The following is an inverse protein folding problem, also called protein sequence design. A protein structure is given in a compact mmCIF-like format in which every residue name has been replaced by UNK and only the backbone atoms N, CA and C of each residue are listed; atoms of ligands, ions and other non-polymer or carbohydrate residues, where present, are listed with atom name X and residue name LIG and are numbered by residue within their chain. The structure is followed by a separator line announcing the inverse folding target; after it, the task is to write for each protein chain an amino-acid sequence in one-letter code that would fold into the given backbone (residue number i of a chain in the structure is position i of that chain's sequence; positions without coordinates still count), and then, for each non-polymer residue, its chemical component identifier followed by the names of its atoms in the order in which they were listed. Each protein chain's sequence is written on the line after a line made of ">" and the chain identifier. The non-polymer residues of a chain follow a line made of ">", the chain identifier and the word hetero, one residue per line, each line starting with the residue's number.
data_IF_852036470610
#
_entry.id   IF_852036470610
#
_cell.length_a   1.000
_cell.length_b   1.000
_cell.length_c   1.000
_cell.angle_alpha   90.00
_cell.angle_beta   90.00
_cell.angle_gamma   90.00
#
_symmetry.space_group_name_H-M   'P 1'
#
loop_
_entity.id
_entity.type
_entity.pdbx_description
1 polymer ?
#
# COMPACT_ATOMS: atom_id res chain seq x y z
N UNK A 1 -24.75 -11.81 -10.83
CA UNK A 1 -25.30 -12.61 -9.39
C UNK A 1 -25.86 -11.99 -8.52
N UNK A 2 -24.94 -11.11 -8.10
CA UNK A 2 -25.76 -10.27 -6.56
C UNK A 2 -26.76 -9.05 -6.54
N UNK A 3 -26.97 -8.48 -7.64
CA UNK A 3 -28.33 -7.36 -7.77
C UNK A 3 -29.88 -8.59 -7.99
N UNK A 4 -29.48 -9.86 -8.47
CA UNK A 4 -30.62 -10.72 -8.59
C UNK A 4 -31.10 -10.87 -7.30
N UNK A 5 -29.67 -11.23 -6.09
CA UNK A 5 -30.81 -11.68 -4.84
C UNK A 5 -30.68 -10.42 -3.54
N UNK A 6 -30.40 -9.92 -4.02
CA UNK A 6 -30.97 -8.47 -3.37
C UNK A 6 -32.21 -8.37 -3.45
N UNK A 7 -32.99 -8.41 -4.38
CA UNK A 7 -34.60 -8.08 -4.76
C UNK A 7 -35.24 -8.96 -4.08
N UNK A 8 -34.95 -10.08 -4.15
CA UNK A 8 -35.77 -11.90 -3.80
C UNK A 8 -35.17 -12.44 -2.20
N UNK A 9 -34.23 -11.44 -1.39
CA UNK A 9 -33.44 -12.07 -0.14
C UNK A 9 -34.21 -12.33 0.93
N UNK A 10 -35.57 -11.17 0.85
CA UNK A 10 -36.46 -11.35 2.03
C UNK A 10 -37.40 -12.64 2.27
N UNK A 11 -37.78 -13.38 0.73
CA UNK A 11 -38.56 -14.48 0.82
C UNK A 11 -37.98 -15.53 1.03
N UNK A 12 -36.21 -16.15 1.10
CA UNK A 12 -35.87 -16.74 1.27
C UNK A 12 -35.72 -17.45 3.17
N UNK A 13 -35.92 -18.55 3.17
CA UNK A 13 -35.79 -18.75 4.78
C UNK A 13 -33.81 -18.39 5.05
N UNK A 14 -33.89 -18.48 6.57
CA UNK A 14 -32.44 -17.98 7.25
C UNK A 14 -31.50 -19.29 6.56
N UNK A 15 -31.99 -20.61 6.53
CA UNK A 15 -30.54 -21.76 6.16
C UNK A 15 -30.73 -21.76 4.80
N UNK A 16 -31.56 -21.50 3.98
CA UNK A 16 -31.45 -21.28 2.49
C UNK A 16 -30.51 -19.81 1.91
N UNK A 17 -30.77 -18.81 2.81
CA UNK A 17 -30.06 -17.86 2.61
C UNK A 17 -28.19 -17.97 3.06
N UNK A 18 -28.07 -18.63 4.78
CA UNK A 18 -26.38 -19.17 5.23
C UNK A 18 -26.06 -19.76 3.68
N UNK A 19 -27.20 -21.12 3.11
CA UNK A 19 -26.22 -21.89 2.30
C UNK A 19 -26.27 -21.42 1.19
N UNK A 20 -26.94 -20.31 0.53
CA UNK A 20 -26.74 -20.11 -0.64
C UNK A 20 -25.20 -18.94 -0.61
N UNK A 21 -25.03 -18.26 0.97
CA UNK A 21 -23.71 -17.12 1.19
C UNK A 21 -22.53 -18.00 0.72
N UNK A 22 -22.71 -19.34 1.73
CA UNK A 22 -21.36 -20.06 1.43
C UNK A 22 -20.92 -20.85 -0.18
N UNK A 23 -22.40 -21.42 -0.61
CA UNK A 23 -22.09 -22.03 -1.80
C UNK A 23 -21.62 -20.80 -2.68
N UNK A 24 -21.70 -19.74 -2.51
CA UNK A 24 -21.29 -19.20 -3.96
C UNK A 24 -19.63 -18.97 -3.40
N UNK A 25 -18.72 -18.28 -2.53
CA UNK A 25 -17.75 -18.36 -2.55
C UNK A 25 -16.72 -19.63 -2.80
N UNK A 26 -17.28 -20.81 -2.59
CA UNK A 26 -16.74 -22.28 -2.48
C UNK A 26 -16.85 -22.70 -4.24
N UNK A 27 -17.96 -22.08 -4.88
CA UNK A 27 -18.37 -23.03 -6.19
C UNK A 27 -17.58 -21.88 -7.04
N UNK A 28 -17.23 -20.26 -6.85
CA UNK A 28 -16.00 -19.22 -7.33
C UNK A 28 -14.92 -20.17 -6.95
N UNK A 29 -14.28 -20.19 -5.72
CA UNK A 29 -12.91 -21.27 -5.71
C UNK A 29 -12.64 -22.75 -6.41
N UNK A 30 -13.98 -23.20 -6.86
CA UNK A 30 -13.76 -24.65 -7.20
C UNK A 30 -13.66 -24.41 -8.55
N UNK A 31 -14.38 -22.76 -9.37
CA UNK A 31 -13.87 -22.70 -10.80
C UNK A 31 -12.80 -22.45 -10.70
N UNK A 32 -12.29 -21.41 -9.99
CA UNK A 32 -10.58 -20.93 -10.14
C UNK A 32 -9.69 -22.43 -10.29
N UNK A 33 -9.96 -23.41 -9.28
CA UNK A 33 -9.48 -24.68 -9.54
C UNK A 33 -9.84 -25.17 -10.79
N UNK A 34 -10.40 -25.25 -11.43
CA UNK A 34 -11.31 -26.13 -12.33
C UNK A 34 -10.63 -24.90 -13.46
N UNK A 35 -10.32 -23.77 -13.77
CA UNK A 35 -9.93 -22.90 -14.90
C UNK A 35 -8.44 -23.22 -14.92
N UNK A 36 -7.60 -23.00 -13.61
CA UNK A 36 -6.02 -23.36 -13.66
C UNK A 36 -5.99 -24.71 -14.26
N UNK A 37 -6.88 -26.05 -14.58
CA UNK A 37 -6.53 -27.07 -15.07
C UNK A 37 -6.36 -26.29 -16.81
N UNK A 38 -7.43 -25.87 -17.21
CA UNK A 38 -7.97 -25.97 -18.71
C UNK A 38 -7.04 -25.12 -19.05
N UNK A 39 -6.55 -23.41 -18.63
CA UNK A 39 -6.21 -22.51 -19.13
C UNK A 39 -4.47 -22.51 -18.37
N UNK A 40 -4.11 -22.76 -19.64
CA UNK A 40 -2.37 -22.66 -19.60
C UNK A 40 -2.28 -21.21 -19.46
N UNK A 41 -2.32 -20.22 -19.76
CA UNK A 41 -1.78 -19.01 -19.68
C UNK A 41 -2.42 -18.46 -18.44
N UNK A 42 -3.36 -18.78 -17.66
CA UNK A 42 -3.92 -18.37 -16.52
C UNK A 42 -5.05 -17.13 -15.75
N UNK A 43 -4.70 -16.19 -17.55
CA UNK A 43 -5.79 -15.42 -17.71
C UNK A 43 -7.05 -15.22 -16.66
N UNK A 44 -7.66 -16.57 -17.18
CA UNK A 44 -9.33 -16.57 -16.74
C UNK A 44 -9.16 -16.87 -15.28
N UNK A 45 -8.18 -18.27 -14.66
CA UNK A 45 -8.17 -18.26 -13.20
C UNK A 45 -8.05 -17.29 -12.48
N UNK A 46 -7.10 -16.03 -12.74
CA UNK A 46 -6.87 -14.86 -12.08
C UNK A 46 -8.60 -13.97 -12.46
N UNK A 47 -9.00 -13.70 -13.45
CA UNK A 47 -10.12 -12.91 -13.48
C UNK A 47 -11.26 -13.84 -12.47
N UNK A 48 -11.11 -14.92 -12.34
CA UNK A 48 -12.45 -16.01 -11.56
C UNK A 48 -11.61 -15.85 -10.21
N UNK A 49 -10.43 -15.66 -9.31
CA UNK A 49 -10.08 -15.43 -7.78
C UNK A 49 -10.12 -13.82 -8.06
N UNK A 50 -10.39 -13.18 -8.97
CA UNK A 50 -11.14 -11.47 -8.50
C UNK A 50 -12.58 -11.72 -8.17
N UNK A 51 -13.00 -12.24 -8.99
CA UNK A 51 -14.59 -12.34 -8.93
C UNK A 51 -14.77 -13.70 -7.15
N UNK A 52 -13.96 -14.16 -7.01
CA UNK A 52 -14.30 -14.98 -5.83
C UNK A 52 -13.61 -14.39 -4.98
N UNK A 53 -12.49 -13.71 -4.80
CA UNK A 53 -12.44 -12.84 -3.52
C UNK A 53 -13.31 -11.73 -3.74
N UNK A 54 -13.71 -10.86 -4.69
CA UNK A 54 -15.17 -10.25 -4.38
C UNK A 54 -16.53 -11.03 -3.89
N UNK A 55 -16.86 -12.06 -3.95
CA UNK A 55 -17.77 -12.80 -3.60
C UNK A 55 -17.35 -13.06 -1.88
N UNK A 56 -16.35 -13.61 -1.59
CA UNK A 56 -16.22 -13.65 -0.28
C UNK A 56 -16.65 -12.91 0.55
N UNK A 57 -15.66 -11.29 -0.13
CA UNK A 57 -16.27 -10.09 0.99
C UNK A 57 -17.12 -10.09 0.87
N UNK A 58 -17.97 -9.73 -0.01
CA UNK A 58 -19.71 -9.07 0.06
C UNK A 58 -20.37 -10.42 0.80
N UNK A 59 -20.15 -11.70 0.55
CA UNK A 59 -20.83 -12.63 1.72
C UNK A 59 -20.66 -12.23 2.84
N UNK A 60 -19.50 -12.18 3.53
CA UNK A 60 -19.47 -11.86 4.61
C UNK A 60 -20.02 -10.83 5.64
N UNK A 61 -20.63 -9.65 4.71
CA UNK A 61 -20.86 -8.60 4.93
C UNK A 61 -22.08 -8.57 4.84
N UNK A 62 -22.74 -9.43 3.92
CA UNK A 62 -24.29 -9.69 4.11
C UNK A 62 -24.81 -11.00 5.24
N UNK A 63 -23.73 -11.77 6.01
CA UNK A 63 -24.07 -12.20 7.11
C UNK A 63 -23.70 -11.43 8.24
N UNK A 64 -23.42 -10.77 8.12
CA UNK A 64 -23.03 -9.76 9.20
C UNK A 64 -24.16 -8.63 9.33
N UNK A 65 -24.48 -8.66 8.42
CA UNK A 65 -26.34 -7.83 8.14
C UNK A 65 -27.44 -8.09 8.53
N UNK A 66 -27.33 -9.94 8.25
CA UNK A 66 -28.52 -10.77 8.31
C UNK A 66 -28.71 -11.19 9.68
N UNK A 67 -27.60 -11.24 10.47
CA UNK A 67 -27.22 -11.75 11.86
C UNK A 67 -27.04 -10.88 12.65
N UNK A 68 -27.27 -9.90 12.04
CA UNK A 68 -27.07 -8.29 13.29
C UNK A 68 -25.47 -8.11 13.93
N UNK A 69 -24.34 -8.69 13.54
CA UNK A 69 -23.29 -8.80 13.57
C UNK A 69 -22.48 -7.53 14.14
N UNK A 70 -22.24 -7.44 15.00
CA UNK A 70 -21.31 -5.66 14.85
C UNK A 70 -20.02 -5.70 14.26
N UNK A 71 -19.73 -5.01 13.42
CA UNK A 71 -18.76 -4.17 12.41
C UNK A 71 -17.36 -4.48 13.22
N UNK A 72 -16.77 -5.69 12.90
CA UNK A 72 -15.29 -6.02 13.39
C UNK A 72 -14.00 -5.68 12.63
N UNK A 73 -13.15 -4.94 13.04
CA UNK A 73 -11.85 -5.58 11.89
C UNK A 73 -11.32 -6.80 11.51
N UNK A 74 -11.69 -7.58 12.68
CA UNK A 74 -11.03 -8.95 12.08
C UNK A 74 -12.12 -9.49 10.60
N UNK A 75 -12.87 -9.01 10.35
CA UNK A 75 -13.16 -9.12 8.85
C UNK A 75 -12.12 -8.85 7.98
N UNK A 76 -10.77 -7.82 8.20
CA UNK A 76 -9.90 -7.59 7.22
C UNK A 76 -8.74 -8.28 7.50
N UNK A 77 -8.82 -9.34 8.82
CA UNK A 77 -7.61 -9.99 8.86
C UNK A 77 -7.69 -11.09 7.85
N UNK A 78 -9.10 -12.09 8.06
CA UNK A 78 -10.08 -13.04 6.72
C UNK A 78 -9.89 -12.64 5.34
N UNK A 79 -10.36 -11.19 4.89
CA UNK A 79 -9.99 -11.04 3.86
C UNK A 79 -8.52 -10.84 3.28
N UNK A 80 -7.71 -10.78 4.44
CA UNK A 80 -6.04 -10.35 3.68
C UNK A 80 -5.74 -12.01 3.54
N UNK A 81 -6.02 -13.00 4.75
CA UNK A 81 -5.88 -14.21 4.66
C UNK A 81 -6.28 -14.60 2.88
N UNK A 82 -7.51 -14.50 3.06
CA UNK A 82 -8.09 -14.94 1.36
C UNK A 82 -7.09 -14.27 -0.20
N UNK A 83 -6.75 -13.08 0.44
CA UNK A 83 -6.80 -12.40 -0.77
C UNK A 83 -4.77 -13.32 -1.10
N UNK A 84 -4.04 -13.05 -0.44
CA UNK A 84 -2.65 -13.64 0.14
C UNK A 84 -2.69 -14.96 -0.18
N UNK A 85 -3.45 -15.52 -0.11
CA UNK A 85 -3.47 -17.28 -0.70
C UNK A 85 -3.87 -16.88 -2.03
N UNK A 86 -4.90 -16.75 -2.49
CA UNK A 86 -5.49 -16.32 -3.87
C UNK A 86 -3.93 -15.78 -4.74
N UNK A 87 -3.44 -14.67 -4.31
CA UNK A 87 -2.72 -13.74 -4.95
C UNK A 87 -1.40 -14.82 -5.05
N UNK A 88 -0.84 -15.57 -4.31
CA UNK A 88 0.30 -16.48 -4.09
C UNK A 88 0.04 -17.76 -5.12
N UNK A 89 -0.96 -18.20 -5.32
CA UNK A 89 -1.59 -19.59 -5.37
C UNK A 89 -1.83 -19.20 -7.36
N UNK A 90 -2.04 -17.78 -7.66
CA UNK A 90 -2.23 -17.70 -9.16
C UNK A 90 -0.77 -16.14 -9.57
N UNK A 91 -0.18 -16.09 -8.86
CA UNK A 91 0.55 -14.76 -9.07
C UNK A 91 0.02 -13.97 -9.50
N UNK A 92 -1.08 -13.44 -8.57
CA UNK A 92 -2.14 -12.16 -8.43
C UNK A 92 -1.48 -10.78 -8.27
N UNK A 93 -1.05 -10.03 -8.70
CA UNK A 93 -0.38 -8.62 -8.27
C UNK A 93 -1.18 -7.80 -7.83
N UNK A 94 -2.59 -7.96 -8.30
CA UNK A 94 -3.28 -6.95 -7.55
C UNK A 94 -4.33 -7.34 -6.14
N UNK A 95 -4.25 -8.86 -6.28
CA UNK A 95 -5.25 -9.02 -4.76
C UNK A 95 -3.68 -9.13 -3.44
N UNK A 96 -2.67 -9.05 -4.27
CA UNK A 96 -0.94 -9.39 -3.42
C UNK A 96 -1.54 -7.26 -2.65
N UNK A 97 -1.84 -6.38 -3.39
CA UNK A 97 -1.60 -5.58 -3.23
C UNK A 97 -3.46 -5.22 -2.13
N UNK A 98 -4.26 -5.68 -2.61
CA UNK A 98 -5.07 -5.89 -1.81
C UNK A 98 -5.35 -6.54 -0.58
N UNK A 99 -4.54 -7.71 -0.70
CA UNK A 99 -4.44 -7.89 0.99
C UNK A 99 -3.32 -7.67 1.85
N UNK A 100 -2.13 -6.60 1.36
CA UNK A 100 -1.75 -5.52 1.74
C UNK A 100 -2.34 -4.77 2.57
N UNK A 101 -3.37 -3.95 1.86
CA UNK A 101 -4.50 -2.65 1.80
C UNK A 101 -5.46 -3.52 3.08
N UNK A 102 -5.78 -4.78 3.16
CA UNK A 102 -6.54 -5.14 4.24
C UNK A 102 -5.88 -5.69 5.57
N UNK A 103 -4.75 -5.56 5.50
CA UNK A 103 -3.64 -6.26 6.57
C UNK A 103 -3.51 -4.88 7.21
N UNK A 104 -2.83 -3.68 6.75
CA UNK A 104 -2.94 -2.15 7.16
C UNK A 104 -4.66 -1.82 7.73
N UNK A 105 -5.40 -1.80 6.96
CA UNK A 105 -6.76 -1.58 7.91
C UNK A 105 -6.59 -2.72 9.52
N UNK A 106 -6.62 -3.97 9.55
CA UNK A 106 -7.08 -4.63 10.36
C UNK A 106 -5.39 -4.43 11.23
N UNK A 107 -4.70 -4.35 10.89
CA UNK A 107 -2.79 -3.76 11.70
C UNK A 107 -2.93 -2.82 12.28
N UNK A 108 -3.87 -1.44 11.64
CA UNK A 108 -3.71 -0.23 12.00
C UNK A 108 -5.38 -0.39 13.25
N UNK A 109 -6.44 -1.09 13.04
CA UNK A 109 -7.23 -1.03 13.68
C UNK A 109 -6.98 -1.65 15.06
N UNK A 110 -6.20 -2.95 15.72
CA UNK A 110 -5.10 -3.71 16.56
C UNK A 110 -4.72 -2.47 16.99
N UNK A 111 -3.51 -1.48 16.49
CA UNK A 111 -3.26 -1.05 17.02
C UNK A 111 -3.73 0.40 17.96
N UNK A 112 -4.65 0.79 16.84
CA UNK A 112 -5.43 1.93 17.49
C UNK A 112 -6.11 1.61 18.77
N UNK A 113 -7.17 0.00 18.65
CA UNK A 113 -7.76 -0.51 19.76
C UNK A 113 -6.72 -0.48 21.01
N UNK A 114 -5.25 -0.97 21.17
CA UNK A 114 -4.81 -1.05 22.00
C UNK A 114 -4.17 0.26 22.56
N UNK A 115 -4.33 1.49 21.95
CA UNK A 115 -3.79 2.96 22.35
C UNK A 115 -5.75 3.32 22.65
N UNK A 116 -6.71 2.80 22.90
CA UNK A 116 -8.14 3.41 23.40
C UNK A 116 -9.09 4.15 22.32
N UNK A 117 -8.47 4.09 21.04
CA UNK A 117 -8.53 4.54 20.14
C UNK A 117 -10.19 3.36 19.52
N UNK A 118 -11.49 3.97 18.59
CA UNK A 118 -12.25 2.83 18.32
C UNK A 118 -11.59 2.69 17.17
N UNK A 119 -11.99 1.14 16.49
CA UNK A 119 -11.52 0.61 15.08
C UNK A 119 -11.63 1.22 14.02
N UNK A 120 -13.05 2.13 13.95
CA UNK A 120 -13.26 2.75 12.56
C UNK A 120 -12.30 4.18 12.49
N UNK A 121 -11.50 4.86 14.04
CA UNK A 121 -11.07 5.77 13.78
C UNK A 121 -9.44 5.22 13.65
N UNK A 122 -9.16 4.32 12.90
CA UNK A 122 -7.70 4.20 12.63
C UNK A 122 -6.99 4.86 11.99
N UNK A 123 -7.41 5.88 10.73
CA UNK A 123 -7.53 6.49 10.21
C UNK A 123 -6.77 8.15 10.78
N UNK A 124 -7.14 8.44 12.31
CA UNK A 124 -7.08 9.23 13.12
C UNK A 124 -5.59 9.28 13.23
N UNK A 125 -4.75 8.40 13.56
CA UNK A 125 -3.51 8.15 14.22
C UNK A 125 -2.70 7.95 12.96
N UNK A 126 -1.78 8.13 11.53
CA UNK A 126 -1.19 7.68 10.83
C UNK A 126 -0.41 6.66 11.38
N UNK A 127 0.40 7.10 12.67
CA UNK A 127 1.83 6.13 13.08
C UNK A 127 1.77 4.56 13.14
N UNK A 128 0.18 4.73 13.31
CA UNK A 128 -0.27 3.29 12.83
C UNK A 128 0.31 2.24 12.30
N UNK A 129 0.49 3.10 10.86
CA UNK A 129 0.89 2.40 9.65
C UNK A 129 2.65 2.37 9.34
N UNK A 130 3.17 2.72 9.84
CA UNK A 130 4.61 3.33 10.02
C UNK A 130 5.02 1.83 9.89
N UNK A 131 5.07 1.26 11.43
CA UNK A 131 5.42 -0.13 11.85
C UNK A 131 5.10 -1.33 10.53
N UNK A 132 3.91 -1.10 10.31
CA UNK A 132 3.61 -2.34 9.21
C UNK A 132 4.01 -2.21 7.83
N UNK A 133 4.28 -0.70 7.47
CA UNK A 133 5.03 -0.34 6.26
C UNK A 133 6.41 -1.20 5.94
N UNK A 134 6.94 -0.67 7.00
CA UNK A 134 8.90 -1.20 7.19
C UNK A 134 8.11 -2.76 7.56
N UNK A 135 7.53 -3.20 7.54
CA UNK A 135 7.45 -5.30 7.70
C UNK A 135 7.53 -5.58 6.86
N UNK A 136 6.36 -4.92 5.81
CA UNK A 136 6.01 -4.90 4.40
C UNK A 136 7.30 -4.82 3.43
N UNK A 137 7.91 -3.70 3.89
CA UNK A 137 8.76 -3.35 2.99
C UNK A 137 10.25 -4.31 3.10
N UNK A 138 10.73 -4.87 4.07
CA UNK A 138 11.79 -6.08 4.47
C UNK A 138 11.39 -6.92 3.78
N UNK A 139 10.26 -7.61 4.01
CA UNK A 139 9.54 -8.74 3.62
C UNK A 139 10.33 -9.65 2.28
N UNK A 140 10.45 -8.48 1.14
CA UNK A 140 10.85 -9.15 -0.06
C UNK A 140 12.55 -8.81 0.07
N UNK A 141 13.48 -8.08 1.18
CA UNK A 141 14.63 -8.63 1.51
C UNK A 141 14.90 -9.74 2.06
N UNK A 142 14.37 -9.86 3.12
CA UNK A 142 14.86 -11.45 3.52
C UNK A 142 14.16 -12.48 2.90
N UNK A 143 12.95 -12.41 2.04
CA UNK A 143 12.41 -13.84 1.59
C UNK A 143 12.46 -13.40 0.09
N UNK A 144 13.78 -14.47 -0.39
CA UNK A 144 13.83 -14.45 -2.11
C UNK A 144 12.95 -14.88 -2.87
N UNK A 145 11.83 -13.93 -3.27
CA UNK A 145 10.85 -14.38 -3.60
C UNK A 145 10.87 -14.29 -5.35
N UNK A 146 12.09 -15.14 -5.93
CA UNK A 146 12.32 -15.36 -7.65
C UNK A 146 11.11 -15.83 -8.28
N UNK A 147 10.49 -16.79 -7.84
CA UNK A 147 9.46 -17.56 -8.33
C UNK A 147 8.08 -16.32 -9.04
N UNK A 148 7.94 -15.52 -8.50
CA UNK A 148 6.84 -14.18 -8.35
C UNK A 148 7.14 -13.04 -8.83
N UNK A 149 6.89 -12.70 -10.39
CA UNK A 149 7.53 -11.68 -10.91
C UNK A 149 6.93 -10.47 -10.37
N UNK A 150 7.47 -9.14 -9.65
CA UNK A 150 6.60 -8.63 -9.77
C UNK A 150 6.17 -8.21 -7.93
N UNK A 151 6.04 -9.20 -6.97
CA UNK A 151 5.53 -9.27 -5.90
C UNK A 151 6.77 -8.31 -4.97
N UNK A 152 7.99 -8.62 -5.20
CA UNK A 152 8.84 -7.77 -4.35
C UNK A 152 8.57 -6.19 -4.83
N UNK A 153 8.29 -5.86 -6.18
CA UNK A 153 8.19 -4.67 -6.16
C UNK A 153 7.05 -4.07 -5.53
N UNK A 154 5.53 -4.72 -5.46
CA UNK A 154 4.23 -4.12 -5.03
C UNK A 154 4.58 -4.14 -3.46
N UNK A 155 4.99 -5.17 -2.54
CA UNK A 155 5.76 -5.26 -1.57
C UNK A 155 5.96 -3.66 -1.11
N UNK A 156 7.51 -3.12 -1.50
CA UNK A 156 8.06 -2.01 -1.31
C UNK A 156 7.48 -1.40 -2.08
N UNK A 157 7.00 -0.78 -2.96
CA UNK A 157 6.06 0.41 -3.59
C UNK A 157 4.80 0.84 -2.52
N UNK A 158 4.50 -0.12 -2.64
CA UNK A 158 2.99 0.48 -1.11
C UNK A 158 3.63 0.07 -0.17
N UNK A 159 4.42 -0.43 0.52
CA UNK A 159 4.82 0.03 1.57
C UNK A 159 5.05 1.48 1.54
N UNK A 160 6.08 1.75 0.82
CA UNK A 160 6.69 3.04 0.74
C UNK A 160 6.02 3.98 0.84
N UNK A 161 4.72 4.03 -0.02
CA UNK A 161 3.27 4.84 -0.42
C UNK A 161 2.77 4.69 0.89
N UNK A 162 2.54 3.96 1.51
CA UNK A 162 1.62 4.26 3.14
C UNK A 162 2.78 4.87 3.76
N UNK A 163 3.84 3.76 3.83
CA UNK A 163 4.97 5.36 5.06
C UNK A 163 5.03 6.64 4.48
N UNK A 164 5.27 6.81 3.36
CA UNK A 164 5.16 8.31 3.05
C UNK A 164 3.98 9.10 3.06
N UNK A 165 3.26 8.56 3.23
CA UNK A 165 2.02 9.34 3.24
C UNK A 165 1.65 9.75 5.07
N UNK A 166 1.85 8.69 5.41
CA UNK A 166 1.87 8.64 7.05
C UNK A 166 2.51 10.00 7.54
N UNK A 167 4.16 9.14 7.07
CA UNK A 167 5.12 10.43 7.43
C UNK A 167 5.03 12.25 6.88
N UNK A 168 3.98 12.31 5.83
CA UNK A 168 3.52 13.70 5.09
C UNK A 168 2.24 14.23 5.93
N UNK A 169 1.59 13.24 6.68
CA UNK A 169 0.28 14.10 7.34
C UNK A 169 1.13 14.49 8.13
N UNK A 170 1.89 13.32 9.16
CA UNK A 170 2.29 13.71 10.64
C UNK A 170 3.53 15.20 10.60
N UNK A 171 3.93 15.11 9.33
CA UNK A 171 4.96 16.31 8.61
C UNK A 171 3.75 17.55 8.85
N UNK A 172 2.55 18.04 8.21
CA UNK A 172 2.10 19.00 8.29
C UNK A 172 0.74 18.60 9.35
N UNK A 173 0.78 17.97 10.14
CA UNK A 173 -0.81 18.16 11.04
C UNK A 173 0.16 17.06 12.91
N UNK A 174 1.06 18.07 13.34
CA UNK A 174 1.75 17.72 14.46
C UNK A 174 0.46 17.09 15.28
N UNK A 175 -0.76 17.53 15.40
CA UNK A 175 -1.73 17.08 16.10
C UNK A 175 -2.40 16.22 16.42
N UNK A 176 -1.83 14.88 15.38
CA UNK A 176 -2.36 13.53 14.94
C UNK A 176 -1.38 12.94 15.64
N UNK A 177 -0.30 12.78 15.90
CA UNK A 177 0.82 12.42 16.87
C UNK A 177 0.39 11.92 18.08
N UNK A 178 1.14 10.57 18.47
CA UNK A 178 0.99 10.06 20.05
C UNK A 178 2.00 11.25 20.85
N UNK A 179 3.13 11.66 20.14
CA UNK A 179 4.49 12.26 20.90
C UNK A 179 3.69 13.00 21.71
N UNK A 180 4.17 13.55 22.93
CA UNK A 180 3.68 14.47 24.30
C UNK A 180 4.85 15.53 23.66
N UNK A 181 5.67 16.41 22.61
CA UNK A 181 5.82 17.15 22.69
C UNK A 181 5.04 18.41 21.61
N UNK A 182 5.61 19.15 21.31
CA UNK A 182 5.10 20.70 20.83
C UNK A 182 4.98 19.83 19.38
N UNK A 183 3.63 20.81 18.51
CA UNK A 183 3.33 20.80 17.26
C UNK A 183 4.44 20.84 16.48
N UNK A 184 5.20 21.55 16.42
CA UNK A 184 6.10 22.69 15.85
C UNK A 184 7.29 21.46 15.80
N UNK A 185 7.75 20.67 16.94
CA UNK A 185 8.77 19.83 17.09
C UNK A 185 8.51 18.75 16.05
N UNK A 186 7.30 18.06 16.44
CA UNK A 186 6.93 16.99 15.46
C UNK A 186 6.73 16.99 14.37
N UNK A 187 5.85 18.26 13.66
CA UNK A 187 6.27 18.12 12.14
C UNK A 187 7.53 18.57 11.83
N UNK A 188 9.00 19.45 12.69
CA UNK A 188 9.73 19.35 12.04
C UNK A 188 10.78 18.11 11.83
N UNK A 189 10.57 17.11 13.07
CA UNK A 189 10.73 16.17 12.97
C UNK A 189 10.42 14.74 11.89
N UNK A 190 9.19 14.92 11.45
CA UNK A 190 8.73 14.55 10.54
C UNK A 190 8.90 15.13 9.45
N UNK A 191 9.20 15.88 8.95
CA UNK A 191 9.44 16.32 7.78
C UNK A 191 11.07 16.16 8.09
N UNK A 192 11.77 15.98 8.29
CA UNK A 192 13.35 15.76 8.13
C UNK A 192 13.06 13.93 7.65
N UNK A 193 13.05 13.50 8.76
CA UNK A 193 12.45 11.61 8.57
C UNK A 193 11.98 11.60 7.23
N UNK A 194 11.00 12.31 6.55
CA UNK A 194 10.50 12.69 5.02
C UNK A 194 11.43 12.93 4.31
N UNK A 195 12.23 13.83 3.80
CA UNK A 195 13.28 14.21 3.43
C UNK A 195 14.83 13.17 3.18
N UNK A 196 15.31 12.64 4.77
CA UNK A 196 15.82 11.58 4.78
C UNK A 196 15.83 10.40 4.09
N UNK A 197 14.24 9.85 4.65
CA UNK A 197 13.88 8.36 4.18
C UNK A 197 13.97 8.70 2.60
N UNK A 198 13.04 9.45 1.65
CA UNK A 198 12.76 9.68 0.78
C UNK A 198 14.47 10.13 -0.41
N UNK A 199 14.75 10.44 0.12
CA UNK A 199 16.71 10.17 -0.38
C UNK A 199 17.29 9.55 -0.26
N UNK A 200 16.52 8.27 1.38
CA UNK A 200 17.55 7.02 1.17
C UNK A 200 16.97 5.94 0.44
N UNK A 201 15.50 6.07 -0.07
CA UNK A 201 14.88 5.23 -0.86
C UNK A 201 15.18 5.37 -2.91
N UNK A 202 15.68 6.65 -2.99
CA UNK A 202 16.10 6.96 -4.14
C UNK A 202 17.51 5.77 -4.18
N UNK A 203 18.24 6.37 -3.14
CA UNK A 203 19.72 5.84 -3.07
C UNK A 203 19.75 4.29 -3.53
N UNK A 204 18.56 3.74 -2.45
CA UNK A 204 18.70 2.31 -2.48
C UNK A 204 17.87 1.83 -3.80
N UNK A 205 16.86 2.86 -4.62
CA UNK A 205 16.67 1.95 -5.96
C UNK A 205 17.47 1.80 -6.74
N UNK A 206 18.41 3.29 -6.98
CA UNK A 206 19.14 3.22 -7.95
C UNK A 206 20.42 2.21 -7.62
N UNK A 207 20.92 1.69 -6.71
CA UNK A 207 21.62 0.54 -6.19
C UNK A 207 21.09 -0.50 -6.52
N UNK A 208 19.41 -1.22 -6.28
CA UNK A 208 19.26 -2.39 -6.84
C UNK A 208 18.74 -2.31 -8.19
N UNK A 209 18.65 -0.85 -9.21
CA UNK A 209 18.50 -0.89 -10.09
C UNK A 209 16.83 -0.77 -10.28
N UNK A 210 16.51 -0.80 -9.08
CA UNK A 210 14.90 -0.99 -9.40
C UNK A 210 14.09 0.68 -9.74
N UNK A 211 14.06 0.75 -10.74
CA UNK A 211 13.71 2.23 -11.24
C UNK A 211 12.00 2.81 -10.91
N UNK A 212 11.43 1.86 -10.47
CA UNK A 212 9.94 2.03 -9.68
C UNK A 212 10.18 2.31 -8.47
N UNK A 213 10.95 1.62 -7.60
CA UNK A 213 10.89 2.34 -6.36
C UNK A 213 12.07 3.57 -6.07
N UNK A 214 12.99 4.23 -6.99
CA UNK A 214 13.46 5.63 -7.08
C UNK A 214 12.48 6.54 -7.86
N UNK A 215 11.47 5.95 -8.51
CA UNK A 215 10.49 6.95 -8.94
C UNK A 215 9.85 7.33 -8.09
N UNK A 216 9.07 6.11 -7.46
CA UNK A 216 8.47 6.71 -5.67
C UNK A 216 9.18 7.45 -4.58
N UNK A 217 10.56 7.21 -4.11
CA UNK A 217 11.26 8.01 -3.79
C UNK A 217 11.34 9.94 -4.22
N UNK A 218 11.75 9.75 -5.69
CA UNK A 218 11.54 10.89 -5.92
C UNK A 218 10.37 11.63 -5.99
N UNK A 219 9.01 11.19 -6.53
CA UNK A 219 7.67 11.45 -6.28
C UNK A 219 7.50 12.25 -4.72
N UNK A 220 7.91 11.62 -3.60
CA UNK A 220 7.88 11.68 -2.11
C UNK A 220 8.66 12.72 -1.21
N UNK A 221 10.02 12.92 -2.35
CA UNK A 221 10.93 13.71 -2.19
C UNK A 221 10.07 15.23 -2.44
N UNK A 222 9.86 15.34 -3.47
CA UNK A 222 9.08 16.15 -4.11
C UNK A 222 7.98 17.01 -3.21
N UNK A 223 7.37 15.82 -3.27
CA UNK A 223 6.18 16.28 -2.04
C UNK A 223 6.43 17.32 -0.98
N UNK A 224 7.20 16.35 -0.04
CA UNK A 224 7.79 16.96 1.11
C UNK A 224 8.66 18.20 0.74
N UNK A 225 9.32 18.52 -0.70
CA UNK A 225 9.88 19.87 -1.04
C UNK A 225 8.67 20.83 -1.44
N UNK A 226 7.71 20.65 -1.75
CA UNK A 226 6.31 21.49 -2.42
C UNK A 226 5.93 21.42 -0.92
N UNK A 227 5.16 20.84 -0.13
CA UNK A 227 4.92 21.20 1.32
C UNK A 227 5.87 22.16 1.92
N UNK A 228 6.86 22.17 1.87
CA UNK A 228 7.68 23.11 2.63
C UNK A 228 7.78 25.06 1.93
N UNK A 229 8.40 24.64 0.35
CA UNK A 229 7.71 25.64 -0.04
C UNK A 229 6.91 26.41 0.12
N UNK A 230 5.44 25.77 0.13
CA UNK A 230 3.91 26.25 0.22
C UNK A 230 3.98 27.09 1.31
N UNK A 231 4.08 26.22 2.71
CA UNK A 231 4.14 26.68 3.99
C UNK A 231 5.37 28.22 4.09
N UNK A 232 6.77 28.49 3.38
CA UNK A 232 7.49 29.15 3.81
C UNK A 232 7.14 30.80 3.16
N UNK A 233 6.44 30.35 1.39
CA UNK A 233 6.96 31.61 0.51
C UNK A 233 5.06 31.59 -0.13
N UNK A 234 4.12 30.78 0.23
CA UNK A 234 2.88 31.00 -0.68
C UNK A 234 2.15 32.56 0.09
N UNK A 235 2.24 33.05 1.05
CA UNK A 235 1.27 33.69 1.62
C UNK A 235 2.34 35.46 1.43
N UNK A 236 3.46 35.36 0.94
CA UNK A 236 4.23 36.14 0.85
C UNK A 236 4.64 36.64 -1.02
N UNK A 237 4.82 35.59 -1.46
CA UNK A 237 5.55 35.58 -2.95
C UNK A 237 3.96 35.77 -3.98
N UNK A 238 4.56 36.53 -5.12
CA UNK A 238 3.72 36.33 -6.21
C UNK A 238 3.29 34.99 -6.74
N UNK A 239 2.15 34.23 -6.81
CA UNK A 239 1.49 32.69 -7.37
C UNK A 239 2.72 32.40 -8.81
N UNK A 240 3.14 33.44 -9.95
CA UNK A 240 4.30 32.94 -10.67
C UNK A 240 5.24 32.67 -10.27
N UNK A 241 5.53 33.61 -9.24
CA UNK A 241 7.44 33.59 -9.06
C UNK A 241 7.62 31.93 -8.12
N UNK A 242 5.98 31.70 -7.41
CA UNK A 242 6.02 30.27 -6.72
C UNK A 242 6.13 29.12 -7.32
N UNK A 243 5.26 29.01 -8.30
CA UNK A 243 5.56 28.18 -9.52
C UNK A 243 6.99 28.33 -10.32
N UNK A 244 7.40 29.47 -10.43
CA UNK A 244 8.75 29.50 -11.27
C UNK A 244 9.65 28.62 -10.32
N UNK A 245 9.87 29.14 -9.26
CA UNK A 245 11.08 28.87 -7.96
C UNK A 245 10.23 27.15 -7.80
N UNK A 246 9.34 26.66 -7.69
CA UNK A 246 8.99 25.27 -7.22
C UNK A 246 9.67 24.00 -8.96
N UNK A 247 9.45 24.88 -10.22
CA UNK A 247 9.34 24.04 -11.18
C UNK A 247 11.42 24.10 -11.45
N UNK A 248 12.00 25.77 -10.95
CA UNK A 248 13.47 25.47 -10.93
C UNK A 248 14.42 24.87 -10.00
N UNK A 249 13.58 24.70 -8.56
CA UNK A 249 14.33 23.68 -7.79
C UNK A 249 14.28 22.20 -8.14
N UNK A 250 12.64 21.79 -8.74
CA UNK A 250 12.25 20.75 -9.06
C UNK A 250 13.29 19.79 -10.17
N UNK A 251 13.89 20.92 -11.18
CA UNK A 251 14.60 20.24 -12.22
C UNK A 251 15.64 20.52 -11.29
N UNK A 252 16.26 21.25 -10.78
CA UNK A 252 17.70 21.07 -10.18
C UNK A 252 18.08 19.58 -9.14
N UNK A 253 16.41 19.55 -8.68
CA UNK A 253 16.96 18.28 -8.16
C UNK A 253 16.84 16.92 -8.97
N UNK A 254 16.20 16.85 -9.65
CA UNK A 254 16.14 15.80 -10.46
C UNK A 254 17.40 16.05 -11.59
N UNK A 255 18.11 17.19 -11.83
CA UNK A 255 20.01 17.02 -12.57
C UNK A 255 20.87 16.56 -11.42
N UNK A 256 20.55 16.65 -10.10
CA UNK A 256 21.33 16.39 -8.92
C UNK A 256 21.12 14.36 -9.16
N UNK A 257 20.02 14.00 -8.99
CA UNK A 257 19.85 12.91 -8.92
C UNK A 257 20.18 12.21 -10.04
N UNK A 258 20.50 12.93 -11.19
CA UNK A 258 20.88 12.00 -12.52
C UNK A 258 21.95 11.86 -12.75
N UNK A 259 22.94 13.08 -12.06
CA UNK A 259 24.27 12.95 -11.81
C UNK A 259 24.82 12.01 -10.68
N UNK A 260 23.95 11.64 -9.36
CA UNK A 260 24.56 10.65 -8.61
C UNK A 260 24.20 9.34 -9.30
N UNK A 261 22.88 9.31 -10.09
CA UNK A 261 22.66 8.30 -10.75
C UNK A 261 24.28 7.68 -12.00
N UNK A 262 24.68 8.43 -12.18
CA UNK A 262 25.67 8.01 -13.70
C UNK A 262 26.86 8.07 -12.24
N UNK A 263 27.18 8.70 -11.14
CA UNK A 263 28.55 8.44 -10.28
C UNK A 263 28.91 7.08 -9.95
N UNK A 264 27.60 6.59 -9.92
CA UNK A 264 26.88 5.44 -9.09
C UNK A 264 27.24 3.96 -10.55
N UNK A 265 26.64 4.81 -11.11
CA UNK A 265 26.91 3.53 -12.49
C UNK A 265 28.17 3.22 -12.93
N UNK A 266 28.98 4.57 -12.79
CA UNK A 266 30.78 4.44 -12.98
C UNK A 266 31.24 4.14 -12.47
N UNK A 267 30.90 3.58 -10.69
CA UNK A 267 31.47 2.98 -9.69
C UNK A 267 31.30 1.86 -9.51
N UNK A 268 30.37 1.70 -9.83
CA UNK A 268 29.61 -0.53 -10.37
C UNK A 268 30.40 -0.93 -11.25
N UNK A 269 31.15 0.21 -12.12
CA UNK A 269 32.30 -0.70 -13.22
C UNK A 269 33.81 -0.89 -13.27
N UNK A 270 34.52 -1.05 -12.07
CA UNK A 270 35.42 -1.84 -11.72
C UNK A 270 36.23 -2.29 -12.65
N UNK A 271 35.47 -3.50 -12.93
CA UNK A 271 36.03 -5.00 -13.65
C UNK A 271 36.46 -5.03 -14.72
N UNK A 272 35.58 -4.63 -15.67
CA UNK A 272 35.41 -4.87 -17.56
C UNK A 272 37.25 -3.80 -17.57
N UNK A 273 37.83 -2.98 -16.86
CA UNK A 273 39.31 -2.48 -17.79
C UNK A 273 40.22 -2.90 -17.69
N UNK A 274 40.25 -3.99 -16.79
CA UNK A 274 41.85 -4.86 -15.95
C UNK A 274 41.58 -5.90 -17.29
N UNK A 275 41.06 -6.28 -17.98
CA UNK A 275 41.15 -7.51 -19.04
C UNK A 275 41.47 -6.56 -20.53
N UNK A 276 42.48 -5.97 -21.08
CA UNK A 276 42.50 -5.69 -22.23
C UNK A 276 44.20 -5.35 -22.20
#
# INVERSE_FOLDING_TARGET
>A
MFFLFYQYWGFFGTAAQVGLLISAPLLSLALVGWLMRIDASGYYAKLAALVSFAAWVLNIVMLGSIFNLPASPNAFAVFALYAFTLAYLLNLRLLLAVGMLCSYIFLGARFGSWMGSYWVSTGEYPEHFLLTSLLFFLLPLKFKQQHYDGFAAIYQILAAVVFFIAILILANWGSVSYLPWSHSVIEGLYQVLGFVCSALLVLYGIRQQAAKLMLTGNVFFALFLYTKFFDWWWDWLPKYLFFFLLGLTAILALLIFNRLRLVVQTAAKPDEVANV
#
